data_IF_614093300097
#
_entry.id   IF_614093300097
#
_cell.length_a   1.000
_cell.length_b   1.000
_cell.length_c   1.000
_cell.angle_alpha   90.00
_cell.angle_beta   90.00
_cell.angle_gamma   90.00
#
_symmetry.space_group_name_H-M   'P 1'
#
loop_
_entity.id
_entity.type
_entity.pdbx_description
1 polymer ?
#
# COMPACT_ATOMS: atom_id res chain seq x y z
N UNK A 1 -18.74 -1.51 -25.92
CA UNK A 1 -18.34 -0.50 -26.10
C UNK A 1 -18.59 0.29 -25.44
N UNK A 2 -17.21 0.45 -24.76
CA UNK A 2 -16.80 1.19 -23.44
C UNK A 2 -17.25 2.78 -23.83
N UNK A 3 -18.54 4.10 -23.58
CA UNK A 3 -19.19 4.81 -23.74
C UNK A 3 -18.33 5.83 -22.73
N UNK A 4 -16.75 5.70 -23.49
CA UNK A 4 -15.59 6.76 -22.88
C UNK A 4 -16.30 8.14 -23.16
N UNK A 5 -16.61 8.81 -21.96
CA UNK A 5 -16.89 10.37 -22.51
C UNK A 5 -15.40 11.50 -22.80
N UNK A 6 -14.61 10.84 -23.00
CA UNK A 6 -13.98 11.45 -23.81
C UNK A 6 -13.14 11.06 -25.01
N UNK A 7 -13.37 11.75 -26.45
CA UNK A 7 -12.43 11.01 -27.26
C UNK A 7 -11.05 11.26 -27.24
N UNK A 8 -10.40 11.58 -26.76
CA UNK A 8 -9.07 11.69 -26.66
C UNK A 8 -7.93 10.43 -26.31
N UNK A 9 -8.60 10.10 -24.86
CA UNK A 9 -8.88 8.44 -24.44
C UNK A 9 -9.21 7.44 -25.40
N UNK A 10 -10.38 8.10 -26.05
CA UNK A 10 -10.83 7.29 -26.97
C UNK A 10 -9.67 7.22 -28.11
N UNK A 11 -8.98 7.91 -28.61
CA UNK A 11 -7.12 8.13 -29.97
C UNK A 11 -6.77 7.19 -28.90
N UNK A 12 -6.31 7.18 -28.17
CA UNK A 12 -5.36 6.65 -27.31
C UNK A 12 -5.25 4.55 -27.40
N UNK A 13 -6.98 4.22 -27.81
CA UNK A 13 -7.38 3.17 -27.86
C UNK A 13 -7.45 3.04 -29.26
N UNK A 14 -8.08 3.97 -29.77
CA UNK A 14 -8.77 3.64 -31.49
C UNK A 14 -7.20 3.07 -32.47
N UNK A 15 -5.75 3.93 -31.89
CA UNK A 15 -4.80 3.29 -32.73
C UNK A 15 -3.51 1.95 -32.37
N UNK A 16 -4.31 0.83 -31.72
CA UNK A 16 -3.97 -0.18 -31.15
C UNK A 16 -4.51 -1.36 -32.02
N UNK A 17 -4.12 -1.85 -32.85
CA UNK A 17 -4.85 -2.99 -33.44
C UNK A 17 -3.73 -4.07 -32.44
N UNK A 18 -4.54 -4.20 -31.75
CA UNK A 18 -3.78 -5.86 -30.96
C UNK A 18 -4.43 -6.83 -31.89
N UNK A 19 -3.53 -7.43 -32.14
CA UNK A 19 -3.63 -8.79 -32.53
C UNK A 19 -3.75 -9.85 -31.64
N UNK A 20 -5.31 -10.43 -32.17
CA UNK A 20 -5.30 -11.60 -31.05
C UNK A 20 -4.57 -12.67 -31.08
N UNK A 21 -3.99 -12.97 -29.81
CA UNK A 21 -3.78 -13.92 -29.41
C UNK A 21 -4.38 -14.45 -28.07
N UNK A 22 -4.74 -15.40 -27.82
CA UNK A 22 -6.05 -16.23 -27.09
C UNK A 22 -5.40 -16.33 -25.34
N UNK A 23 -4.13 -15.14 -24.74
CA UNK A 23 -3.65 -14.91 -23.56
C UNK A 23 -4.31 -14.93 -22.62
N UNK A 24 -4.79 -15.45 -21.83
CA UNK A 24 -6.24 -15.60 -21.25
C UNK A 24 -4.85 -14.20 -19.91
N UNK A 25 -5.77 -13.60 -19.52
CA UNK A 25 -5.15 -12.37 -18.58
C UNK A 25 -5.48 -12.61 -17.04
N UNK A 26 -4.04 -13.10 -16.20
CA UNK A 26 -4.88 -13.37 -14.66
C UNK A 26 -5.12 -11.65 -14.36
N UNK A 27 -6.60 -11.93 -13.44
CA UNK A 27 -6.84 -10.92 -12.92
C UNK A 27 -7.07 -10.58 -11.88
N UNK A 28 -6.37 -11.62 -10.68
CA UNK A 28 -6.33 -11.53 -9.23
C UNK A 28 -6.55 -10.55 -8.92
N UNK A 29 -5.42 -9.33 -9.03
CA UNK A 29 -5.29 -8.45 -8.47
C UNK A 29 -6.24 -7.58 -8.52
N UNK A 30 -7.33 -6.97 -9.68
CA UNK A 30 -8.02 -6.67 -9.83
C UNK A 30 -9.68 -6.93 -9.13
N UNK A 31 -9.43 -8.35 -9.30
CA UNK A 31 -10.87 -9.32 -8.95
C UNK A 31 -10.61 -8.56 -6.98
N UNK A 32 -9.64 -8.70 -6.64
CA UNK A 32 -9.18 -8.51 -4.57
C UNK A 32 -9.62 -7.41 -4.64
N UNK A 33 -9.10 -6.34 -5.25
CA UNK A 33 -9.11 -4.92 -5.08
C UNK A 33 -10.77 -4.52 -5.00
N UNK A 34 -11.19 -4.96 -6.39
CA UNK A 34 -12.48 -4.52 -6.42
C UNK A 34 -13.63 -4.87 -5.29
N UNK A 35 -13.05 -6.16 -4.98
CA UNK A 35 -13.80 -7.09 -3.79
C UNK A 35 -13.63 -5.86 -2.11
N UNK A 36 -12.36 -5.29 -2.00
CA UNK A 36 -11.88 -4.46 -0.84
C UNK A 36 -12.56 -3.05 -0.98
N UNK A 37 -12.79 -2.49 -2.67
CA UNK A 37 -14.07 -1.50 -2.82
C UNK A 37 -15.42 -1.50 -2.33
N UNK A 38 -15.58 -2.72 -2.68
CA UNK A 38 -17.10 -3.10 -2.04
C UNK A 38 -17.26 -3.09 -0.71
N UNK A 39 -16.12 -3.80 0.02
CA UNK A 39 -16.12 -3.92 1.80
C UNK A 39 -15.93 -2.06 1.78
N UNK A 40 -15.17 -1.95 1.52
CA UNK A 40 -15.13 0.02 1.59
C UNK A 40 -16.33 0.86 1.48
N UNK A 41 -17.42 0.34 0.29
CA UNK A 41 -18.73 0.95 -0.05
C UNK A 41 -17.94 2.21 -1.06
N UNK A 42 -17.30 1.55 -1.52
CA UNK A 42 -16.09 2.77 -2.57
C UNK A 42 -17.04 2.14 -3.96
N UNK A 43 -18.23 2.99 -4.52
CA UNK A 43 -18.94 2.78 -5.86
C UNK A 43 -17.90 3.35 -6.96
N UNK A 44 -17.41 2.68 -8.25
CA UNK A 44 -16.83 3.03 -9.37
C UNK A 44 -18.21 3.93 -10.12
N UNK A 45 -19.33 3.09 -9.97
CA UNK A 45 -20.12 4.00 -11.00
C UNK A 45 -20.09 2.73 -12.38
N UNK A 46 -19.31 1.86 -12.14
CA UNK A 46 -18.97 1.14 -13.67
C UNK A 46 -19.46 -0.29 -12.93
N UNK A 47 -19.25 -1.30 -14.24
CA UNK A 47 -19.87 -2.50 -13.57
C UNK A 47 -18.59 -3.21 -13.43
N UNK A 48 -18.59 -4.53 -12.90
CA UNK A 48 -17.46 -5.10 -12.80
C UNK A 48 -16.63 -5.31 -14.16
N UNK A 49 -17.32 -5.99 -15.11
CA UNK A 49 -16.80 -6.46 -16.43
C UNK A 49 -16.31 -4.97 -16.96
N UNK A 50 -17.01 -3.71 -16.92
CA UNK A 50 -16.29 -2.30 -17.45
C UNK A 50 -14.73 -2.17 -16.72
N UNK A 51 -14.87 -2.41 -15.26
CA UNK A 51 -13.76 -2.44 -14.48
C UNK A 51 -12.50 -3.89 -15.02
N UNK A 52 -12.83 -4.63 -15.22
CA UNK A 52 -12.07 -5.46 -15.61
C UNK A 52 -11.40 -5.42 -16.73
N UNK A 53 -12.38 -4.91 -18.06
CA UNK A 53 -11.77 -4.24 -19.51
C UNK A 53 -10.24 -3.16 -19.06
N UNK A 54 -11.24 -2.22 -18.62
CA UNK A 54 -10.07 -1.35 -18.51
C UNK A 54 -8.73 -1.63 -17.66
N UNK A 55 -8.62 -2.67 -16.62
CA UNK A 55 -7.23 -3.21 -16.30
C UNK A 55 -6.84 -3.97 -17.15
N UNK A 56 -7.52 -4.52 -17.57
CA UNK A 56 -6.55 -5.82 -18.61
C UNK A 56 -6.24 -5.12 -19.90
N UNK A 57 -7.13 -3.99 -20.13
CA UNK A 57 -6.32 -3.22 -21.34
C UNK A 57 -4.79 -2.70 -20.77
N UNK A 58 -4.88 -1.88 -19.66
CA UNK A 58 -3.81 -1.63 -19.11
C UNK A 58 -2.23 -2.54 -19.28
N UNK A 59 -2.99 -3.68 -18.60
CA UNK A 59 -2.01 -4.60 -18.81
C UNK A 59 -1.20 -4.83 -20.19
N UNK A 60 -2.21 -5.09 -21.59
CA UNK A 60 -1.88 -5.60 -22.63
C UNK A 60 -1.81 -4.67 -22.95
N UNK A 61 -1.41 -2.87 -22.95
CA UNK A 61 -0.49 -1.98 -23.52
C UNK A 61 0.56 -2.04 -23.05
N UNK A 62 0.94 -2.53 -21.88
CA UNK A 62 1.80 -2.81 -21.19
C UNK A 62 3.14 -3.95 -21.64
N UNK A 63 2.02 -4.89 -22.60
CA UNK A 63 2.54 -6.20 -22.99
C UNK A 63 2.70 -7.23 -22.01
N UNK A 64 1.87 -7.01 -21.15
CA UNK A 64 1.42 -8.35 -19.51
C UNK A 64 0.28 -8.78 -19.94
N UNK A 65 0.06 -10.26 -19.62
CA UNK A 65 -0.42 -11.28 -19.71
C UNK A 65 -1.14 -11.58 -17.89
N UNK A 66 -1.19 -10.33 -17.37
CA UNK A 66 -1.37 -10.42 -15.66
C UNK A 66 -1.56 -8.76 -15.18
N UNK A 67 -2.51 -8.28 -14.76
CA UNK A 67 -2.55 -7.48 -14.26
C UNK A 67 -1.56 -7.42 -12.58
N UNK A 68 -0.85 -5.82 -12.54
CA UNK A 68 -0.48 -5.79 -11.26
C UNK A 68 -0.71 -4.11 -10.94
N UNK A 69 -0.43 -4.14 -9.59
CA UNK A 69 -0.80 -3.36 -8.66
C UNK A 69 -0.38 -1.76 -9.76
N UNK A 70 0.23 -1.71 -10.27
CA UNK A 70 0.27 -0.62 -11.20
C UNK A 70 -0.44 -0.50 -12.14
N UNK A 71 -1.45 -1.43 -12.63
CA UNK A 71 -2.34 -1.24 -13.76
C UNK A 71 -3.63 -0.38 -12.59
N UNK A 72 -3.56 -0.49 -11.13
CA UNK A 72 -5.07 0.07 -10.38
C UNK A 72 -4.94 1.55 -10.78
N UNK A 73 -3.43 2.32 -10.49
CA UNK A 73 -3.33 3.59 -10.90
C UNK A 73 -4.06 3.96 -12.23
N UNK A 74 -4.48 3.35 -13.03
CA UNK A 74 -5.32 3.95 -14.19
C UNK A 74 -6.78 4.42 -13.49
N UNK A 75 -7.02 3.99 -12.48
CA UNK A 75 -8.25 4.50 -11.87
C UNK A 75 -8.54 6.09 -11.02
N UNK A 76 -6.76 6.28 -10.95
CA UNK A 76 -6.66 7.67 -10.83
C UNK A 76 -6.80 8.97 -12.15
N UNK A 77 -7.19 8.31 -13.30
CA UNK A 77 -7.27 9.56 -14.29
C UNK A 77 -8.69 10.21 -14.29
N UNK A 78 -8.55 11.64 -13.30
CA UNK A 78 -9.98 12.29 -12.99
C UNK A 78 -11.07 12.35 -14.21
N UNK A 79 -10.59 12.32 -15.50
CA UNK A 79 -11.64 11.88 -16.54
C UNK A 79 -12.40 10.58 -16.42
N UNK A 80 -11.91 9.56 -15.92
CA UNK A 80 -13.16 8.45 -15.48
C UNK A 80 -13.83 8.76 -14.80
N UNK A 81 -13.32 8.60 -13.49
CA UNK A 81 -14.40 8.69 -11.96
C UNK A 81 -14.47 10.10 -11.47
N UNK A 82 -14.12 11.49 -11.68
CA UNK A 82 -13.99 12.55 -11.21
C UNK A 82 -13.22 13.05 -9.84
N UNK A 83 -13.16 13.90 -9.59
CA UNK A 83 -11.75 14.18 -8.59
C UNK A 83 -12.23 13.77 -6.75
N UNK A 84 -13.47 13.67 -6.51
CA UNK A 84 -13.70 13.39 -5.71
C UNK A 84 -13.58 11.89 -5.37
N UNK A 85 -14.09 11.43 -6.32
CA UNK A 85 -14.25 9.54 -5.99
C UNK A 85 -12.53 9.03 -6.37
N UNK A 86 -11.85 9.85 -7.49
CA UNK A 86 -9.89 9.70 -7.40
C UNK A 86 -9.32 9.38 -5.88
N UNK A 87 -9.74 10.34 -5.26
CA UNK A 87 -9.06 10.84 -4.12
C UNK A 87 -9.26 9.47 -3.11
N UNK A 88 -10.38 9.47 -2.89
CA UNK A 88 -10.48 7.56 -2.19
C UNK A 88 -9.55 6.32 -3.02
N UNK A 89 -9.97 6.13 -4.27
CA UNK A 89 -9.11 5.26 -5.34
C UNK A 89 -7.92 5.52 -5.04
N UNK A 90 -7.15 6.64 -4.72
CA UNK A 90 -5.55 7.00 -4.34
C UNK A 90 -5.55 6.36 -3.21
N UNK A 91 -6.16 6.99 -2.09
CA UNK A 91 -6.43 6.29 -1.02
C UNK A 91 -5.95 4.51 -0.57
N UNK A 92 -7.54 4.41 -1.30
CA UNK A 92 -7.49 3.04 -1.54
C UNK A 92 -6.85 1.95 -1.92
N UNK A 93 -5.77 2.23 -3.34
CA UNK A 93 -4.46 1.89 -3.70
C UNK A 93 -3.55 1.73 -2.87
N UNK A 94 -3.46 2.99 -2.29
CA UNK A 94 -2.26 2.83 -1.29
C UNK A 94 -2.68 1.99 0.14
N UNK A 95 -3.40 1.72 0.70
CA UNK A 95 -3.79 0.97 1.49
C UNK A 95 -3.44 -0.53 1.60
N UNK A 96 -4.29 -0.69 0.00
CA UNK A 96 -4.02 -2.00 -0.90
C UNK A 96 -2.70 -2.47 -0.88
N UNK A 97 -2.19 -1.63 -0.93
CA UNK A 97 -0.20 -1.83 -1.55
C UNK A 97 0.24 -2.05 -0.01
N UNK A 98 0.14 -1.25 0.93
CA UNK A 98 0.43 -1.39 1.93
C UNK A 98 -0.07 -2.01 3.06
N UNK A 99 -0.94 -2.99 3.28
CA UNK A 99 -2.22 -3.15 3.80
C UNK A 99 -1.29 -4.18 5.10
N UNK A 100 -0.12 -5.21 4.90
CA UNK A 100 0.45 -5.84 5.94
C UNK A 100 1.15 -4.99 6.87
N UNK A 101 1.87 -3.91 6.28
CA UNK A 101 2.36 -2.88 7.24
C UNK A 101 1.82 -2.29 7.98
N UNK A 102 0.74 -1.45 7.36
CA UNK A 102 -0.84 -0.94 8.45
C UNK A 102 -1.29 -1.32 9.32
N UNK A 103 -1.50 -3.15 9.19
CA UNK A 103 -2.29 -3.95 9.97
C UNK A 103 -0.93 -3.71 11.10
N UNK A 104 0.45 -4.19 11.07
CA UNK A 104 1.38 -4.37 11.82
C UNK A 104 1.67 -2.97 12.56
N UNK A 105 1.30 -1.70 12.11
CA UNK A 105 1.47 -0.53 12.51
C UNK A 105 0.56 -0.14 13.57
N UNK A 106 -0.97 -0.83 13.20
CA UNK A 106 -1.56 -0.01 14.04
C UNK A 106 -1.82 -1.01 15.22
N UNK A 107 -1.49 -2.74 15.58
CA UNK A 107 -1.02 -3.81 16.35
C UNK A 107 -0.07 -3.16 17.46
N UNK A 108 0.98 -2.24 16.57
CA UNK A 108 2.50 -2.06 17.38
C UNK A 108 1.62 -0.78 18.04
N UNK A 109 0.88 0.07 17.41
CA UNK A 109 0.35 1.17 18.43
C UNK A 109 -0.99 0.72 18.91
N UNK A 110 -1.36 0.01 19.55
CA UNK A 110 -2.18 -0.66 20.59
C UNK A 110 -1.28 -1.00 21.60
N UNK A 111 -0.33 -1.84 21.11
CA UNK A 111 0.80 -2.29 22.22
C UNK A 111 1.30 -1.46 23.19
N UNK A 112 1.53 -0.46 22.63
CA UNK A 112 2.43 0.60 22.86
C UNK A 112 2.05 1.85 23.68
N UNK A 113 0.48 1.75 23.63
CA UNK A 113 -0.63 2.57 24.61
C UNK A 113 -1.05 1.46 25.40
N UNK A 114 -1.11 0.38 25.63
CA UNK A 114 -1.04 -0.90 26.48
C UNK A 114 0.47 -0.57 27.55
N UNK A 115 1.15 -0.53 26.99
CA UNK A 115 2.80 -0.49 27.40
C UNK A 115 2.88 1.50 28.46
N UNK A 116 2.21 1.52 28.05
CA UNK A 116 2.64 3.47 28.87
C UNK A 116 1.56 2.97 30.43
N UNK A 117 0.26 2.70 29.90
CA UNK A 117 -0.23 2.42 30.90
C UNK A 117 -0.08 1.73 32.00
N UNK A 118 0.89 0.33 31.20
CA UNK A 118 1.57 -0.95 32.67
C UNK A 118 2.64 -0.06 33.14
N UNK A 119 3.17 0.93 32.27
CA UNK A 119 4.23 1.51 33.35
C UNK A 119 4.25 2.63 34.52
N UNK A 120 2.82 3.28 34.34
CA UNK A 120 2.67 4.08 35.48
C UNK A 120 1.83 3.07 36.59
N UNK A 121 2.12 2.06 36.48
CA UNK A 121 1.65 0.77 37.49
C UNK A 121 2.52 -0.17 37.79
N UNK A 122 3.87 0.31 37.15
CA UNK A 122 5.25 -0.54 37.76
C UNK A 122 4.68 -2.60 37.41
N UNK A 123 3.81 -2.63 36.13
CA UNK A 123 3.65 -4.03 36.25
C UNK A 123 3.97 -4.67 34.83
N UNK A 124 5.24 -4.18 34.55
CA UNK A 124 5.45 -4.78 32.63
C UNK A 124 6.19 -6.09 33.37
N UNK A 125 6.07 -7.24 32.94
CA UNK A 125 7.04 -8.43 32.57
C UNK A 125 7.69 -8.75 31.87
N UNK A 126 8.64 -9.91 32.10
CA UNK A 126 9.11 -10.31 30.89
C UNK A 126 9.18 -10.26 29.85
N UNK A 127 7.64 -10.69 29.76
CA UNK A 127 7.62 -11.03 28.22
C UNK A 127 6.67 -10.15 27.25
N UNK A 128 6.53 -8.91 28.22
CA UNK A 128 6.28 -7.79 27.27
C UNK A 128 7.55 -7.11 27.45
N UNK A 129 8.85 -7.32 27.82
CA UNK A 129 10.12 -6.83 27.26
C UNK A 129 10.77 -7.90 26.23
N UNK A 130 10.37 -8.83 25.85
CA UNK A 130 10.71 -9.98 25.17
C UNK A 130 9.63 -9.54 23.80
N UNK A 131 8.80 -8.92 23.58
CA UNK A 131 8.20 -8.91 22.33
C UNK A 131 8.50 -7.23 21.85
N UNK A 132 8.83 -6.15 23.27
CA UNK A 132 9.21 -4.94 22.77
C UNK A 132 10.27 -5.15 22.42
N UNK A 133 11.50 -5.82 22.37
CA UNK A 133 12.70 -6.08 21.41
C UNK A 133 12.44 -6.43 20.11
N UNK A 134 12.00 -7.18 20.07
CA UNK A 134 11.44 -7.95 18.56
C UNK A 134 10.48 -6.96 17.95
N UNK A 135 9.66 -6.23 18.39
CA UNK A 135 8.77 -4.44 17.41
C UNK A 135 10.32 -4.28 17.45
N UNK A 136 11.05 -3.67 18.19
CA UNK A 136 12.32 -2.61 17.70
C UNK A 136 12.99 -3.20 16.53
N UNK A 137 13.14 -4.45 16.43
CA UNK A 137 13.78 -5.11 15.30
C UNK A 137 13.38 -5.31 13.94
N UNK A 138 12.23 -5.31 14.26
CA UNK A 138 11.23 -5.30 13.17
C UNK A 138 11.05 -4.13 12.46
N UNK A 139 10.61 -2.88 13.65
CA UNK A 139 10.85 -1.91 12.92
C UNK A 139 11.98 -1.30 12.33
N UNK A 140 13.78 -1.89 12.61
CA UNK A 140 14.18 -1.56 11.78
C UNK A 140 14.78 -2.09 10.60
N UNK A 141 14.19 -3.65 10.82
CA UNK A 141 14.37 -4.20 9.21
C UNK A 141 13.19 -3.43 8.18
N UNK A 142 12.38 -3.41 8.63
CA UNK A 142 10.82 -2.30 7.89
C UNK A 142 11.25 -1.29 7.31
N UNK A 143 12.05 -0.19 8.28
CA UNK A 143 12.76 0.63 7.61
C UNK A 143 13.99 0.63 6.34
N UNK A 144 14.54 -0.61 6.52
CA UNK A 144 15.39 -0.89 5.76
C UNK A 144 14.81 -1.66 4.27
N UNK A 145 13.90 -2.40 4.70
CA UNK A 145 12.84 -2.57 3.33
C UNK A 145 12.35 -1.58 2.94
N UNK A 146 12.15 -0.83 3.36
CA UNK A 146 11.14 0.43 2.57
C UNK A 146 12.25 1.28 1.96
N UNK A 147 13.16 1.54 2.76
CA UNK A 147 14.46 2.53 1.93
C UNK A 147 15.01 1.78 0.57
N UNK A 148 14.85 0.40 0.90
CA UNK A 148 15.47 -0.28 -0.43
C UNK A 148 14.06 -0.08 -1.55
N UNK A 149 13.25 -0.55 -1.34
CA UNK A 149 11.67 0.09 -2.03
C UNK A 149 11.99 0.86 -2.79
N UNK A 150 12.20 1.74 -1.98
CA UNK A 150 12.47 3.54 -2.19
C UNK A 150 13.57 4.00 -3.83
N UNK A 151 14.59 2.83 -3.58
CA UNK A 151 15.51 2.68 -4.64
C UNK A 151 15.18 2.05 -5.63
N UNK A 152 14.20 1.04 -5.55
CA UNK A 152 13.74 0.01 -6.61
C UNK A 152 12.71 0.41 -6.89
N UNK A 153 11.87 1.36 -6.79
CA UNK A 153 10.70 1.62 -7.60
C UNK A 153 10.50 1.67 -8.71
N UNK A 154 11.67 2.25 -9.38
CA UNK A 154 11.47 1.87 -11.31
C UNK A 154 11.45 0.46 -11.67
N UNK A 155 11.97 -0.01 -10.97
CA UNK A 155 12.28 -1.72 -11.45
C UNK A 155 11.38 -2.96 -10.91
N UNK A 156 10.98 -1.96 -9.71
CA UNK A 156 9.89 -3.08 -9.23
C UNK A 156 8.80 -3.56 -10.17
N UNK A 157 9.10 -4.80 -10.63
CA UNK A 157 7.47 -5.28 -10.85
C UNK A 157 5.80 -5.27 -10.80
N UNK A 158 6.21 -5.64 -9.36
CA UNK A 158 4.24 -4.99 -8.94
C UNK A 158 3.87 -3.45 -9.42
N UNK A 159 4.80 -2.77 -9.62
CA UNK A 159 4.66 -0.90 -9.90
C UNK A 159 5.25 -0.55 -11.55
N UNK A 160 5.59 -1.80 -11.91
CA UNK A 160 6.14 -1.16 -13.69
C UNK A 160 5.40 -1.50 -14.69
N UNK A 161 4.58 0.09 -15.06
CA UNK A 161 3.82 0.18 -15.59
C UNK A 161 4.46 1.57 -16.47
N UNK A 162 4.89 0.97 -17.99
CA UNK A 162 5.52 2.48 -18.66
C UNK A 162 4.95 3.40 -19.05
N UNK A 163 3.77 3.24 -19.03
CA UNK A 163 2.47 4.33 -19.62
C UNK A 163 2.22 5.32 -18.60
N UNK A 164 2.22 5.05 -16.73
CA UNK A 164 1.51 5.35 -15.87
C UNK A 164 3.11 5.41 -14.99
N UNK A 165 4.53 5.24 -15.46
CA UNK A 165 5.87 5.35 -14.68
C UNK A 165 6.02 6.64 -14.15
N UNK A 166 5.81 7.39 -14.30
CA UNK A 166 6.35 8.84 -13.67
C UNK A 166 5.26 9.38 -12.64
N UNK A 167 3.90 8.93 -12.99
CA UNK A 167 3.00 8.95 -11.37
C UNK A 167 2.95 8.15 -10.42
N UNK A 168 3.43 6.58 -11.14
CA UNK A 168 3.28 5.68 -9.84
C UNK A 168 4.53 6.08 -9.18
N UNK A 169 5.39 6.52 -10.05
CA UNK A 169 7.11 6.60 -9.25
C UNK A 169 6.60 7.99 -8.19
N UNK A 170 6.13 9.08 -8.53
CA UNK A 170 5.67 9.37 -7.80
C UNK A 170 4.37 9.76 -6.79
N UNK A 171 3.47 9.47 -7.23
CA UNK A 171 3.13 8.60 -5.96
C UNK A 171 3.14 7.60 -4.87
N UNK A 172 3.93 6.65 -5.15
CA UNK A 172 4.98 5.24 -4.20
C UNK A 172 5.55 5.89 -3.65
N UNK A 173 7.03 7.08 -4.08
CA UNK A 173 7.80 7.67 -3.74
C UNK A 173 7.15 8.27 -2.27
N UNK A 174 6.08 8.74 -2.55
CA UNK A 174 5.72 10.11 -1.68
C UNK A 174 4.84 9.11 0.15
N UNK A 175 4.12 7.90 -0.74
CA UNK A 175 3.52 7.14 0.46
C UNK A 175 4.75 6.17 1.06
N UNK A 176 5.89 5.79 0.48
CA UNK A 176 6.96 4.72 1.17
C UNK A 176 7.88 6.32 1.82
N UNK A 177 7.99 6.94 1.99
CA UNK A 177 8.40 8.34 2.67
C UNK A 177 7.72 8.96 3.60
N UNK A 178 6.27 8.36 3.69
CA UNK A 178 5.70 8.71 4.71
C UNK A 178 5.50 7.49 5.76
N UNK A 179 5.68 6.31 5.30
CA UNK A 179 5.60 5.36 6.25
C UNK A 179 7.19 5.15 6.75
N UNK A 180 7.66 4.95 5.68
CA UNK A 180 9.38 5.55 6.53
C UNK A 180 9.31 6.55 7.89
N UNK A 181 8.78 7.53 7.82
CA UNK A 181 8.54 8.75 9.10
C UNK A 181 7.82 7.65 10.02
N UNK A 182 7.06 7.31 9.66
CA UNK A 182 5.90 6.85 11.09
C UNK A 182 6.54 5.74 11.47
N UNK A 183 7.07 4.39 10.78
CA UNK A 183 8.36 3.41 11.58
C UNK A 183 9.74 4.33 12.06
N UNK A 184 9.99 5.51 11.70
CA UNK A 184 11.16 5.89 12.20
C UNK A 184 10.70 6.44 13.75
N UNK A 185 9.13 7.19 13.57
CA UNK A 185 8.74 7.49 14.72
C UNK A 185 8.10 6.81 15.96
N UNK A 186 7.15 5.74 15.44
CA UNK A 186 7.43 4.29 16.49
C UNK A 186 8.23 3.93 17.13
N UNK A 187 9.37 3.71 16.20
CA UNK A 187 11.31 3.14 16.78
C UNK A 187 11.33 4.39 17.77
N UNK A 188 11.03 5.20 17.61
CA UNK A 188 11.83 6.20 18.91
C UNK A 188 11.30 6.37 20.14
N UNK A 189 9.91 6.02 19.73
CA UNK A 189 8.87 6.06 21.21
C UNK A 189 8.67 4.70 21.67
N UNK A 190 9.27 3.10 21.14
CA UNK A 190 9.63 2.10 21.90
C UNK A 190 10.63 2.13 22.00
N UNK A 191 11.55 2.77 21.87
CA UNK A 191 13.19 3.36 22.21
C UNK A 191 12.62 3.42 23.80
N UNK A 192 12.17 4.99 23.99
CA UNK A 192 11.97 5.43 24.92
C UNK A 192 11.71 4.32 25.88
N UNK A 193 10.28 4.20 26.10
CA UNK A 193 9.92 2.90 26.70
C UNK A 193 10.87 1.96 26.65
N UNK A 194 11.36 1.16 25.92
CA UNK A 194 12.38 0.31 26.38
C UNK A 194 13.68 0.79 27.27
N UNK A 195 14.19 2.27 27.35
CA UNK A 195 15.08 2.43 27.94
C UNK A 195 14.80 2.77 29.45
N UNK A 196 12.99 3.28 29.45
CA UNK A 196 12.82 3.43 30.88
C UNK A 196 12.22 2.41 31.88
N UNK A 197 11.59 1.65 30.69
CA UNK A 197 12.09 -0.12 31.63
C UNK A 197 12.71 -0.59 32.09
N UNK A 198 14.13 -0.46 31.45
CA UNK A 198 15.39 -0.94 31.80
C UNK A 198 16.44 -0.47 33.12
N UNK A 199 15.96 0.61 33.31
CA UNK A 199 16.46 0.97 34.68
C UNK A 199 15.33 0.45 35.68
N UNK A 200 14.18 -0.12 35.67
CA UNK A 200 13.38 -0.60 37.16
C UNK A 200 13.59 -1.75 37.35
N UNK A 201 13.98 -2.63 36.02
CA UNK A 201 15.00 -4.62 36.37
C UNK A 201 16.00 -4.18 36.79
N UNK A 202 16.99 -3.02 36.95
CA UNK A 202 18.12 -3.03 37.56
C UNK A 202 18.06 -3.07 39.02
N UNK A 203 17.27 -2.27 39.50
CA UNK A 203 16.59 -1.99 40.65
C UNK A 203 15.81 -2.99 41.34
N UNK A 204 14.81 -4.47 41.02
CA UNK A 204 14.55 -5.29 40.88
C UNK A 204 15.44 -6.51 41.85
N UNK A 205 16.42 -6.59 41.26
CA UNK A 205 17.38 -7.65 41.22
C UNK A 205 18.78 -7.36 42.27
N UNK A 206 18.74 -6.38 43.28
CA UNK A 206 19.26 -6.56 44.74
C UNK A 206 18.04 -6.79 45.61
#
# INVERSE_FOLDING_TARGET
MLKLRNPEIAKIFDNHHFLDEDCQIDNRVAVDFWKYLADQKISLEIDISQYLELLEMSAKLNKRNKIIQGDLFILKEPLLFGESLVNQLVEAISKTMFFALDQQLSENAEYKDFLIENLENKDVCQKNHLKLIEILKWLDNEIIVNQDLLKGIPSNYQISNYILQADINSSVTSWVSERIAILKFQKLTFTMIYESHKKILVISTD
#
